data_IF_658665116300
#
_entry.id   IF_658665116300
#
_cell.length_a   1.000
_cell.length_b   1.000
_cell.length_c   1.000
_cell.angle_alpha   90.00
_cell.angle_beta   90.00
_cell.angle_gamma   90.00
#
_symmetry.space_group_name_H-M   'P 1'
#
loop_
_entity.id
_entity.type
_entity.pdbx_description
1 polymer ?
#
# COMPACT_ATOMS: atom_id res chain seq x y z
N UNK A 1 19.14 11.17 21.36
CA UNK A 1 20.12 10.83 20.39
C UNK A 1 18.82 10.97 19.50
N UNK A 2 18.71 12.33 19.20
CA UNK A 2 17.33 12.51 18.13
C UNK A 2 17.58 11.88 16.66
N UNK A 3 18.58 11.53 16.11
CA UNK A 3 19.01 11.47 15.06
C UNK A 3 18.82 9.58 15.06
N UNK A 4 18.71 9.04 16.33
CA UNK A 4 18.41 7.50 16.59
C UNK A 4 17.56 7.22 16.98
N UNK A 5 16.53 8.04 17.68
CA UNK A 5 14.92 8.16 17.66
C UNK A 5 13.74 7.81 16.49
N UNK A 6 14.84 8.79 15.47
CA UNK A 6 13.27 9.03 14.22
C UNK A 6 13.95 8.07 13.25
N UNK A 7 15.39 7.51 13.01
CA UNK A 7 15.45 6.39 12.99
C UNK A 7 14.88 5.20 13.33
N UNK A 8 14.30 5.24 14.64
CA UNK A 8 13.50 3.79 14.78
C UNK A 8 12.20 4.35 14.76
N UNK A 9 11.79 5.31 14.83
CA UNK A 9 10.27 5.61 14.28
C UNK A 9 9.89 5.05 13.11
N UNK A 10 10.70 5.37 12.12
CA UNK A 10 10.44 4.79 10.92
C UNK A 10 10.56 3.57 10.27
N UNK A 11 11.44 3.06 11.06
CA UNK A 11 11.73 1.45 11.11
C UNK A 11 10.74 0.87 11.40
N UNK A 12 9.62 1.40 12.45
CA UNK A 12 8.69 0.83 13.00
C UNK A 12 7.59 0.53 11.77
N UNK A 13 7.06 2.17 11.47
CA UNK A 13 6.46 2.42 10.92
C UNK A 13 6.45 1.69 9.15
N UNK A 14 7.24 1.66 8.81
CA UNK A 14 7.78 0.72 7.08
C UNK A 14 7.46 -0.62 8.07
N UNK A 15 7.83 -1.03 8.79
CA UNK A 15 7.60 -2.67 9.52
C UNK A 15 5.57 -2.93 9.80
N UNK A 16 4.81 -1.88 10.10
CA UNK A 16 4.21 -1.87 10.81
C UNK A 16 2.66 -2.05 9.21
N UNK A 17 3.42 -0.69 8.39
CA UNK A 17 2.66 -0.90 7.07
C UNK A 17 3.25 -2.37 6.29
N UNK A 18 3.91 -3.19 5.78
CA UNK A 18 4.06 -4.40 5.79
C UNK A 18 3.67 -5.27 6.46
N UNK A 19 3.50 -5.15 7.77
CA UNK A 19 2.64 -6.06 8.71
C UNK A 19 1.38 -6.01 8.21
N UNK A 20 0.36 -4.88 7.54
CA UNK A 20 -0.91 -4.37 8.01
C UNK A 20 -1.09 -4.73 6.50
N UNK A 21 -0.30 -4.90 5.55
CA UNK A 21 -0.46 -5.37 3.98
C UNK A 21 -0.32 -7.12 4.01
N UNK A 22 0.28 -7.54 4.68
CA UNK A 22 -0.03 -9.03 4.75
C UNK A 22 -0.96 -9.49 5.46
N UNK A 23 -1.32 -8.54 6.73
CA UNK A 23 -2.18 -9.19 6.93
C UNK A 23 -3.85 -9.22 6.40
N UNK A 24 -3.47 -8.22 5.53
CA UNK A 24 -4.71 -7.30 4.46
C UNK A 24 -4.95 -8.66 3.53
N UNK A 25 -3.68 -9.18 3.18
CA UNK A 25 -3.80 -10.39 2.39
C UNK A 25 -4.00 -11.70 3.00
N UNK A 26 -3.21 -11.73 4.19
CA UNK A 26 -3.71 -13.44 5.08
C UNK A 26 -4.82 -13.48 5.26
N UNK A 27 -5.78 -12.04 5.49
CA UNK A 27 -7.42 -11.84 5.75
C UNK A 27 -8.21 -13.13 4.76
N UNK A 28 -7.40 -12.75 3.03
CA UNK A 28 -8.28 -13.43 2.05
C UNK A 28 -8.23 -14.97 2.33
N UNK A 29 -7.36 -15.42 3.40
CA UNK A 29 -7.50 -16.93 3.90
C UNK A 29 -9.01 -17.15 4.69
N UNK A 30 -9.92 -16.32 5.37
CA UNK A 30 -10.84 -16.39 6.16
C UNK A 30 -12.44 -15.34 4.53
N UNK A 31 -12.01 -15.76 4.03
CA UNK A 31 -12.62 -15.32 2.34
C UNK A 31 -12.25 -13.90 1.91
N UNK A 32 -13.04 -13.21 1.12
CA UNK A 32 -13.06 -11.76 0.87
C UNK A 32 -13.11 -10.92 1.61
N UNK A 33 -14.02 -11.71 2.42
CA UNK A 33 -15.21 -10.43 3.33
C UNK A 33 -13.92 -9.87 4.12
N UNK A 34 -12.57 -10.47 4.92
CA UNK A 34 -11.85 -10.61 5.67
C UNK A 34 -10.86 -9.11 5.08
N UNK A 35 -10.64 -9.18 4.06
CA UNK A 35 -10.10 -8.57 3.46
C UNK A 35 -10.63 -7.45 3.56
N UNK A 36 -11.97 -7.34 2.91
CA UNK A 36 -12.83 -5.96 2.80
C UNK A 36 -12.74 -5.13 3.87
N UNK A 37 -13.40 -6.00 4.97
CA UNK A 37 -13.37 -5.31 6.38
C UNK A 37 -11.62 -5.23 6.77
N UNK A 38 -11.03 -5.55 6.49
CA UNK A 38 -9.54 -4.78 6.90
C UNK A 38 -9.06 -3.61 5.99
N UNK A 39 -9.69 -3.79 4.74
CA UNK A 39 -9.38 -2.45 4.00
C UNK A 39 -10.58 -0.97 4.11
N UNK A 40 -11.75 -1.38 4.45
CA UNK A 40 -12.76 -0.31 5.22
C UNK A 40 -12.50 0.32 6.52
N UNK A 41 -11.60 -1.10 7.44
CA UNK A 41 -11.12 -0.34 8.46
C UNK A 41 -10.07 0.55 8.56
N UNK A 42 -9.12 0.25 7.75
CA UNK A 42 -7.69 1.08 7.29
C UNK A 42 -8.62 2.77 7.31
N UNK A 43 -9.50 2.10 5.80
CA UNK A 43 -10.02 3.73 4.86
C UNK A 43 -10.65 4.43 6.09
N UNK A 44 -11.51 3.81 6.82
CA UNK A 44 -12.50 4.77 8.47
C UNK A 44 -11.22 5.41 9.18
N UNK A 45 -10.34 4.75 9.75
CA UNK A 45 -9.12 5.43 10.40
C UNK A 45 -8.51 6.70 9.56
N UNK A 46 -8.11 6.39 8.11
CA UNK A 46 -7.51 7.31 7.47
C UNK A 46 -8.48 8.22 7.56
N UNK A 47 -9.69 8.33 7.08
CA UNK A 47 -11.08 9.81 6.80
C UNK A 47 -11.20 9.83 8.17
N UNK A 48 -11.21 9.13 9.17
CA UNK A 48 -11.48 10.00 10.70
C UNK A 48 -10.29 10.89 11.24
N UNK A 49 -9.00 10.43 10.88
CA UNK A 49 -8.09 11.21 10.90
C UNK A 49 -7.87 12.40 10.21
N UNK A 50 -8.49 12.66 9.11
CA UNK A 50 -8.29 13.50 8.25
C UNK A 50 -9.79 14.73 8.89
N UNK A 51 -10.83 14.00 9.50
CA UNK A 51 -12.05 14.64 9.61
C UNK A 51 -11.42 15.55 11.21
N UNK A 52 -11.09 14.64 11.47
CA UNK A 52 -10.13 15.68 13.27
C UNK A 52 -9.28 16.63 12.50
N UNK A 53 -8.32 16.96 11.75
CA UNK A 53 -7.56 17.58 11.06
C UNK A 53 -8.22 18.57 10.77
N UNK A 54 -9.39 18.68 10.21
CA UNK A 54 -10.49 19.67 9.21
C UNK A 54 -11.36 20.23 10.35
N UNK A 55 -11.88 19.60 11.13
CA UNK A 55 -12.64 20.44 12.55
C UNK A 55 -11.32 21.23 12.98
N UNK A 56 -10.54 21.39 12.80
CA UNK A 56 -9.04 21.93 13.54
C UNK A 56 -8.16 23.20 12.82
N UNK A 57 -9.08 23.78 11.26
CA UNK A 57 -8.53 23.97 10.48
C UNK A 57 -7.07 23.86 9.64
N UNK A 58 -6.66 22.83 10.02
CA UNK A 58 -5.38 22.21 9.83
C UNK A 58 -5.70 20.80 8.60
N UNK A 59 -6.08 20.61 7.96
CA UNK A 59 -6.67 20.33 6.65
C UNK A 59 -5.65 19.90 5.88
N UNK A 60 -5.15 21.59 5.31
CA UNK A 60 -3.83 21.56 4.20
C UNK A 60 -3.04 20.90 4.45
N UNK A 61 -2.22 21.12 5.55
CA UNK A 61 -1.05 21.03 6.12
C UNK A 61 -0.77 19.36 6.87
N UNK A 62 -2.33 18.93 7.09
CA UNK A 62 -2.42 17.28 7.45
C UNK A 62 -1.95 16.65 6.41
N UNK A 63 -2.71 17.12 5.47
CA UNK A 63 -3.22 16.49 4.09
C UNK A 63 -1.75 16.56 3.29
N UNK A 64 -1.01 16.84 3.19
CA UNK A 64 0.06 17.47 2.53
C UNK A 64 1.45 16.23 3.79
N UNK A 65 1.18 16.68 4.71
CA UNK A 65 2.08 15.96 5.99
C UNK A 65 1.75 14.42 5.69
N UNK A 66 0.12 13.55 5.58
CA UNK A 66 -0.15 12.40 5.12
C UNK A 66 0.26 11.92 3.67
N UNK A 67 0.04 12.80 2.82
CA UNK A 67 -0.18 12.25 1.69
C UNK A 67 1.27 11.95 1.55
N UNK A 68 2.52 12.86 1.45
CA UNK A 68 3.91 13.02 1.41
C UNK A 68 4.40 11.53 1.26
N UNK A 69 4.39 10.74 2.35
CA UNK A 69 4.17 8.80 2.20
C UNK A 69 3.57 8.45 2.00
N UNK A 70 2.39 8.66 2.98
CA UNK A 70 1.10 7.65 2.75
C UNK A 70 1.03 7.29 1.37
N UNK A 71 0.54 8.19 0.17
CA UNK A 71 0.66 8.33 -1.12
C UNK A 71 1.20 6.65 -1.82
N UNK A 72 2.56 6.44 -1.73
CA UNK A 72 3.57 5.07 -1.63
C UNK A 72 2.21 4.14 -0.53
N UNK A 73 1.71 4.17 0.64
CA UNK A 73 2.04 3.05 1.02
C UNK A 73 0.46 2.94 1.25
N UNK A 74 -0.43 3.82 0.81
CA UNK A 74 -1.66 3.28 1.28
C UNK A 74 -1.89 2.62 -0.25
N UNK A 75 -1.66 3.28 -1.52
CA UNK A 75 -1.46 2.29 -2.22
C UNK A 75 -0.97 0.63 -2.35
N UNK A 76 0.28 0.34 -1.53
CA UNK A 76 0.90 -0.75 -1.28
C UNK A 76 0.00 -1.40 -0.99
N UNK A 77 -0.98 -1.39 0.24
CA UNK A 77 -1.81 -1.76 1.29
C UNK A 77 -2.99 -1.98 0.34
N UNK A 78 -3.56 -1.64 -0.60
CA UNK A 78 -4.50 -1.40 -1.69
C UNK A 78 -4.15 -2.71 -2.28
N UNK A 79 -3.05 -2.78 -3.04
CA UNK A 79 -2.71 -3.87 -3.88
C UNK A 79 -2.57 -5.15 -3.11
N UNK A 80 -1.71 -5.04 -1.77
CA UNK A 80 -1.83 -6.27 -1.12
C UNK A 80 -3.47 -6.42 -0.82
N UNK A 81 -4.30 -6.16 -0.24
CA UNK A 81 -5.84 -5.91 -0.14
C UNK A 81 -5.83 -6.51 -1.56
N UNK A 82 -6.13 -6.21 -2.48
CA UNK A 82 -6.36 -6.64 -3.82
C UNK A 82 -6.32 -8.27 -3.86
N UNK A 83 -4.81 -8.55 -3.90
CA UNK A 83 -4.18 -9.90 -3.67
C UNK A 83 -5.15 -10.85 -2.57
N UNK A 84 -5.28 -10.05 -1.48
CA UNK A 84 -6.00 -11.20 -0.48
C UNK A 84 -7.51 -11.07 -0.74
N UNK A 85 -8.39 -10.21 -1.82
CA UNK A 85 -9.30 -10.40 -2.18
C UNK A 85 -9.57 -11.55 -3.53
N UNK A 86 -8.57 -11.86 -3.88
CA UNK A 86 -8.20 -12.59 -5.35
C UNK A 86 -8.25 -14.05 -4.58
N UNK A 87 -7.29 -14.54 -3.33
CA UNK A 87 -6.92 -15.15 -2.95
C UNK A 87 -8.09 -15.74 -1.91
N UNK A 88 -9.22 -15.00 -1.47
CA UNK A 88 -10.52 -15.25 -1.23
C UNK A 88 -11.99 -15.53 -2.12
N UNK A 89 -11.68 -15.29 -3.58
CA UNK A 89 -12.47 -15.34 -4.37
C UNK A 89 -11.71 -16.82 -5.43
N UNK A 90 -10.40 -16.96 -5.15
CA UNK A 90 -10.09 -18.42 -5.56
C UNK A 90 -10.19 -19.60 -4.11
N UNK A 91 -10.86 -19.29 -3.60
CA UNK A 91 -11.15 -20.37 -2.75
C UNK A 91 -12.96 -20.24 -2.87
N UNK A 92 -13.52 -19.39 -3.23
CA UNK A 92 -15.45 -19.47 -3.14
C UNK A 92 -15.85 -19.59 -4.27
N UNK A 93 -14.94 -19.58 -5.64
CA UNK A 93 -15.12 -19.63 -6.80
C UNK A 93 -14.31 -20.02 -7.39
N UNK A 94 -14.05 -21.55 -7.49
CA UNK A 94 -12.61 -22.48 -8.25
C UNK A 94 -12.83 -22.34 -9.38
N UNK A 95 -13.77 -22.00 -9.96
CA UNK A 95 -14.19 -22.63 -11.65
C UNK A 95 -13.91 -23.95 -11.55
N UNK A 96 -13.03 -23.93 -12.83
CA UNK A 96 -12.82 -25.54 -13.14
C UNK A 96 -11.99 -26.08 -12.60
N UNK A 97 -11.15 -25.77 -11.97
CA UNK A 97 -10.37 -26.36 -10.68
C UNK A 97 -10.66 -26.78 -9.26
N UNK A 98 -9.98 -27.82 -8.57
CA UNK A 98 -10.29 -27.99 -6.64
C UNK A 98 -10.03 -26.62 -6.25
N UNK A 99 -10.90 -26.93 -5.45
CA UNK A 99 -10.52 -25.65 -4.36
C UNK A 99 -9.38 -25.16 -4.08
N UNK A 100 -8.86 -26.85 -3.76
CA UNK A 100 -6.97 -26.48 -3.01
C UNK A 100 -6.24 -26.03 -4.32
N UNK A 101 -6.58 -26.18 -5.46
CA UNK A 101 -5.50 -26.43 -6.43
C UNK A 101 -6.14 -24.95 -6.78
N UNK A 102 -6.87 -24.50 -7.13
CA UNK A 102 -7.34 -22.56 -7.30
C UNK A 102 -7.06 -21.53 -5.91
N UNK A 103 -7.19 -22.18 -4.92
CA UNK A 103 -6.20 -21.28 -3.58
C UNK A 103 -4.85 -21.37 -4.21
N UNK A 104 -4.44 -22.66 -3.82
CA UNK A 104 -2.94 -22.22 -3.99
C UNK A 104 -2.18 -21.65 -5.16
N UNK A 105 -3.00 -21.12 -6.50
CA UNK A 105 -3.03 -20.79 -7.41
C UNK A 105 -2.77 -19.23 -6.69
N UNK A 106 -3.82 -18.66 -6.61
CA UNK A 106 -4.36 -17.62 -5.54
C UNK A 106 -3.28 -17.14 -4.66
N UNK A 107 -2.91 -18.04 -3.19
CA UNK A 107 -2.08 -17.81 -2.85
C UNK A 107 -0.57 -17.18 -3.11
N UNK A 108 -0.18 -18.25 -4.43
CA UNK A 108 1.22 -18.27 -5.17
C UNK A 108 1.36 -16.91 -5.66
N UNK A 109 -0.12 -16.18 -6.36
CA UNK A 109 0.23 -15.00 -6.93
C UNK A 109 -0.20 -14.04 -6.11
N UNK A 110 -1.06 -13.88 -5.16
CA UNK A 110 -0.97 -13.29 -4.13
C UNK A 110 -0.37 -13.07 -3.32
N UNK A 111 1.11 -13.95 -3.12
CA UNK A 111 2.39 -13.41 -2.36
C UNK A 111 3.56 -12.97 -2.89
N UNK A 112 3.33 -13.18 -4.01
CA UNK A 112 4.35 -12.26 -5.24
C UNK A 112 3.97 -11.30 -5.11
N UNK A 113 2.90 -11.03 -5.37
CA UNK A 113 2.39 -9.09 -5.05
C UNK A 113 2.63 -8.20 -3.81
N UNK A 114 2.19 -9.39 -3.07
CA UNK A 114 2.83 -8.96 -1.49
C UNK A 114 4.38 -8.44 -1.25
N UNK A 115 4.69 -9.58 -1.70
CA UNK A 115 6.47 -9.17 -2.16
C UNK A 115 6.81 -8.34 -2.37
N UNK A 116 6.18 -7.91 -3.67
CA UNK A 116 6.64 -7.04 -5.12
C UNK A 116 5.95 -5.43 -4.13
N UNK A 117 5.14 -5.31 -2.84
CA UNK A 117 4.91 -4.15 -2.32
C UNK A 117 5.97 -3.72 -1.33
N UNK A 118 6.71 -4.69 -1.16
CA UNK A 118 7.93 -4.34 0.08
C UNK A 118 8.71 -3.63 -0.21
N UNK A 119 9.36 -3.54 -1.67
CA UNK A 119 10.62 -2.55 -2.14
C UNK A 119 9.35 -1.24 -2.04
N UNK A 120 8.26 -0.95 -2.09
CA UNK A 120 7.82 0.41 -2.47
C UNK A 120 7.34 0.76 -0.67
N UNK A 121 7.27 -0.02 0.23
CA UNK A 121 7.59 0.15 1.51
C UNK A 121 8.71 0.90 2.28
N UNK A 122 10.26 0.50 1.54
CA UNK A 122 10.95 0.96 1.95
C UNK A 122 11.79 1.90 1.54
N UNK A 123 10.95 2.02 -0.43
CA UNK A 123 10.94 3.52 -0.65
C UNK A 123 10.38 5.04 -0.01
N UNK A 124 9.36 4.66 0.73
CA UNK A 124 8.66 5.18 0.73
C UNK A 124 8.83 5.41 2.22
N UNK A 125 9.64 4.76 3.02
CA UNK A 125 9.97 4.89 4.63
C UNK A 125 11.48 5.73 3.93
N UNK A 126 12.01 5.57 3.05
CA UNK A 126 13.22 6.60 2.82
C UNK A 126 13.12 7.84 2.50
N UNK A 127 12.10 8.05 1.68
CA UNK A 127 11.73 9.60 1.95
C UNK A 127 10.79 10.27 2.67
N UNK A 128 9.98 9.10 3.85
CA UNK A 128 9.73 9.85 4.93
C UNK A 128 10.99 10.29 5.54
N UNK A 129 11.75 9.52 5.97
CA UNK A 129 13.09 10.01 6.62
C UNK A 129 13.64 11.24 6.54
N UNK A 130 13.90 11.40 4.82
CA UNK A 130 14.70 12.42 4.34
C UNK A 130 13.61 13.60 4.87
N UNK A 131 12.63 13.46 4.21
CA UNK A 131 11.19 14.80 4.46
C UNK A 131 11.04 15.20 5.44
N UNK A 132 11.46 14.23 6.42
CA UNK A 132 11.06 14.94 8.30
C UNK A 132 12.27 15.42 8.60
N UNK A 133 13.30 15.67 7.78
CA UNK A 133 14.60 16.05 8.38
C UNK A 133 14.49 17.45 8.18
N UNK A 134 14.16 17.87 7.04
CA UNK A 134 13.61 19.14 6.42
C UNK A 134 12.20 19.80 6.71
N UNK A 135 11.76 20.37 7.76
CA UNK A 135 10.52 20.93 8.19
C UNK A 135 9.86 21.54 7.45
N UNK A 136 10.86 22.74 6.65
CA UNK A 136 10.72 23.67 6.07
C UNK A 136 10.89 23.82 4.67
N UNK A 137 10.30 22.40 4.30
CA UNK A 137 9.98 22.36 2.82
C UNK A 137 9.16 22.73 2.32
N UNK A 138 9.18 23.82 1.18
CA UNK A 138 7.59 24.74 0.57
C UNK A 138 6.76 23.38 0.04
N UNK A 139 5.43 24.07 -0.03
CA UNK A 139 4.29 22.90 -0.23
C UNK A 139 4.55 22.73 -1.73
N UNK A 140 5.56 23.15 -2.80
CA UNK A 140 5.70 22.80 -4.13
C UNK A 140 6.64 21.57 -4.51
N UNK A 141 7.42 21.75 -3.12
CA UNK A 141 8.48 20.40 -3.20
C UNK A 141 7.71 19.25 -2.75
N UNK A 142 6.98 19.21 -2.06
CA UNK A 142 5.66 18.39 -0.85
C UNK A 142 4.95 18.19 -2.13
N UNK A 143 3.96 19.04 -2.58
CA UNK A 143 3.36 18.48 -3.86
C UNK A 143 3.82 17.83 -5.23
N UNK A 144 5.29 18.04 -5.21
CA UNK A 144 6.07 17.55 -6.43
C UNK A 144 6.50 15.65 -5.90
N UNK A 145 6.59 16.01 -5.06
CA UNK A 145 6.82 14.40 -4.48
C UNK A 145 5.78 13.58 -4.08
N UNK A 146 4.42 13.80 -4.44
CA UNK A 146 3.56 13.42 -3.91
C UNK A 146 2.63 13.12 -5.26
N UNK A 147 3.25 14.05 -6.39
CA UNK A 147 2.96 13.71 -7.59
C UNK A 147 3.71 12.49 -8.41
N UNK A 148 5.09 12.81 -8.03
CA UNK A 148 6.07 11.77 -8.43
C UNK A 148 6.08 10.13 -7.57
N UNK A 149 5.34 10.22 -6.74
CA UNK A 149 4.78 9.40 -6.25
C UNK A 149 3.73 8.37 -6.78
N UNK A 150 2.65 8.87 -7.13
CA UNK A 150 1.90 8.63 -7.52
C UNK A 150 1.61 8.18 -9.24
N UNK A 151 2.65 9.22 -9.81
CA UNK A 151 3.59 8.95 -11.17
C UNK A 151 3.79 7.32 -10.97
N UNK A 152 4.82 7.17 -9.96
CA UNK A 152 5.58 5.69 -10.00
C UNK A 152 4.42 4.71 -9.55
N UNK A 153 3.94 5.07 -9.01
CA UNK A 153 2.67 3.76 -8.73
C UNK A 153 1.92 3.32 -9.71
N UNK A 154 1.53 4.33 -10.84
CA UNK A 154 0.62 4.03 -12.17
C UNK A 154 1.94 3.29 -12.88
N UNK A 155 3.25 3.68 -13.01
CA UNK A 155 4.39 2.79 -13.66
C UNK A 155 4.25 1.64 -13.16
N UNK A 156 4.51 1.41 -12.07
CA UNK A 156 4.94 0.14 -11.30
C UNK A 156 3.78 -0.71 -11.30
N UNK A 157 2.05 -0.26 -10.97
CA UNK A 157 1.27 -1.71 -10.62
C UNK A 157 0.38 -1.50 -11.61
N UNK A 158 0.31 -0.69 -12.40
CA UNK A 158 -0.16 -0.71 -14.15
C UNK A 158 0.32 -0.89 -15.47
N UNK A 159 1.55 0.36 -15.62
CA UNK A 159 2.08 -0.03 -16.74
C UNK A 159 2.59 -1.03 -16.79
N UNK A 160 3.57 -1.12 -16.14
CA UNK A 160 5.03 -2.14 -15.67
C UNK A 160 4.28 -3.63 -15.92
N UNK A 161 3.05 -4.48 -15.25
CA UNK A 161 2.39 -5.50 -15.67
C UNK A 161 1.86 -5.70 -17.25
N UNK A 162 1.25 -4.76 -17.51
CA UNK A 162 0.75 -4.49 -18.78
C UNK A 162 1.27 -5.21 -19.95
N UNK A 163 2.88 -4.23 -19.84
CA UNK A 163 3.39 -4.28 -21.19
C UNK A 163 3.86 -5.50 -21.09
N UNK A 164 3.97 -6.52 -20.17
CA UNK A 164 4.80 -8.21 -20.17
C UNK A 164 3.44 -8.50 -20.57
N UNK A 165 1.61 -8.23 -20.78
CA UNK A 165 1.48 -9.25 -21.56
C UNK A 165 1.27 -9.13 -22.87
N UNK A 166 1.40 -7.64 -23.49
CA UNK A 166 1.66 -7.54 -24.40
C UNK A 166 2.77 -8.71 -25.41
N UNK A 167 4.17 -8.38 -24.87
CA UNK A 167 4.74 -8.92 -25.03
C UNK A 167 5.21 -10.63 -24.88
N UNK A 168 3.93 -10.92 -24.49
CA UNK A 168 4.58 -12.40 -24.44
C UNK A 168 2.98 -13.48 -25.47
N UNK A 169 2.11 -12.06 -26.00
CA UNK A 169 1.44 -12.85 -27.29
C UNK A 169 2.07 -12.50 -28.69
N UNK A 170 2.96 -12.38 -28.65
CA UNK A 170 4.20 -12.21 -29.85
C UNK A 170 4.87 -13.04 -30.17
N UNK A 171 5.25 -13.95 -29.27
CA UNK A 171 5.87 -15.29 -29.70
C UNK A 171 5.34 -16.86 -29.43
#
# INVERSE_FOLDING_TARGET
DRSSAASDVYKRQTLNNVMVSFNCFAMGLLTSFGTGYMLLSNGIMVGAFQTFFYQHDLLWESSLAIWLHGTLEIWAIIVAGAAGLALGNGWLFPGTYSRLESFRRGAKRGLKIVIGTVPVFIMAGFIEGFLTRHTELPDVLRLGVIFTSLAFIIFYYIYLPNRKKHGITET
#
